data_IF_278856543010
#
_entry.id   IF_278856543010
#
_cell.length_a   1.000
_cell.length_b   1.000
_cell.length_c   1.000
_cell.angle_alpha   90.00
_cell.angle_beta   90.00
_cell.angle_gamma   90.00
#
_symmetry.space_group_name_H-M   'P 1'
#
loop_
_entity.id
_entity.type
_entity.pdbx_description
1 polymer ?
#
# COMPACT_ATOMS: atom_id res chain seq x y z
N UNK A 1 -11.25 -43.58 1.39
CA UNK A 1 -10.97 -42.28 1.75
C UNK A 1 -9.10 -41.87 1.55
N UNK A 2 -9.30 -41.98 0.03
CA UNK A 2 -7.72 -42.11 -0.38
C UNK A 2 -7.98 -40.63 -1.56
N UNK A 3 -9.19 -39.85 -1.31
CA UNK A 3 -9.41 -39.21 -2.54
C UNK A 3 -8.41 -37.66 -2.28
N UNK A 4 -8.89 -37.35 -1.03
CA UNK A 4 -8.46 -36.24 -0.53
C UNK A 4 -6.87 -35.36 -0.55
N UNK A 5 -6.32 -36.75 -0.89
CA UNK A 5 -4.56 -36.52 -0.62
C UNK A 5 -4.68 -35.85 -2.41
N UNK A 6 -5.28 -36.42 -3.09
CA UNK A 6 -5.19 -35.95 -4.92
C UNK A 6 -5.13 -34.66 -4.97
N UNK A 7 -5.98 -34.20 -4.22
CA UNK A 7 -6.51 -32.93 -4.65
C UNK A 7 -5.41 -31.63 -4.30
N UNK A 8 -4.76 -32.14 -2.80
CA UNK A 8 -4.54 -31.02 -1.82
C UNK A 8 -2.83 -31.34 -2.79
N UNK A 9 -2.25 -32.28 -2.93
CA UNK A 9 -0.98 -32.69 -3.93
C UNK A 9 -1.31 -32.00 -5.21
N UNK A 10 -2.48 -31.47 -6.19
CA UNK A 10 -2.78 -31.19 -7.13
C UNK A 10 -2.25 -29.67 -7.28
N UNK A 11 -2.50 -28.88 -5.83
CA UNK A 11 -2.71 -27.95 -5.80
C UNK A 11 -1.42 -27.26 -5.39
N UNK A 12 -0.90 -28.13 -4.23
CA UNK A 12 0.47 -27.46 -4.11
C UNK A 12 1.68 -27.79 -5.22
N UNK A 13 1.07 -28.89 -5.72
CA UNK A 13 2.36 -29.17 -6.66
C UNK A 13 2.29 -28.62 -8.06
N UNK A 14 1.22 -27.96 -8.50
CA UNK A 14 0.65 -27.04 -9.88
C UNK A 14 1.18 -25.81 -9.43
N UNK A 15 1.35 -25.58 -8.38
CA UNK A 15 1.62 -23.87 -7.72
C UNK A 15 3.70 -24.19 -7.73
N UNK A 16 4.23 -25.28 -7.49
CA UNK A 16 5.05 -24.99 -7.35
C UNK A 16 5.73 -25.78 -8.76
N UNK A 17 4.96 -26.35 -9.76
CA UNK A 17 6.04 -26.96 -11.03
C UNK A 17 5.04 -26.40 -11.70
N UNK A 18 3.83 -26.08 -11.99
CA UNK A 18 3.30 -25.44 -12.87
C UNK A 18 3.41 -24.52 -13.53
N UNK A 19 4.57 -24.05 -14.08
CA UNK A 19 4.54 -23.01 -15.10
C UNK A 19 4.22 -21.75 -14.09
N UNK A 20 6.00 -21.08 -14.41
CA UNK A 20 5.63 -19.97 -14.24
C UNK A 20 4.61 -18.86 -14.71
N UNK A 21 3.43 -18.66 -14.01
CA UNK A 21 2.54 -17.57 -14.30
C UNK A 21 3.43 -16.35 -13.79
N UNK A 22 3.48 -15.60 -15.03
CA UNK A 22 3.94 -14.34 -15.23
C UNK A 22 3.24 -13.76 -13.82
N UNK A 23 3.92 -13.48 -12.75
CA UNK A 23 3.43 -12.66 -11.85
C UNK A 23 3.31 -10.97 -12.77
N UNK A 24 2.55 -10.48 -13.59
CA UNK A 24 2.30 -9.27 -13.73
C UNK A 24 3.07 -9.06 -12.85
N UNK A 25 3.80 -7.64 -12.76
CA UNK A 25 3.81 -6.68 -12.04
C UNK A 25 2.30 -5.76 -12.34
N UNK A 26 1.84 -5.73 -10.53
CA UNK A 26 0.53 -5.39 -10.76
C UNK A 26 0.84 -4.13 -10.71
N UNK A 27 0.60 -3.10 -11.71
CA UNK A 27 0.79 -1.61 -12.00
C UNK A 27 -1.22 -1.48 -12.09
N UNK A 28 -1.82 -2.35 -11.42
CA UNK A 28 -3.45 -2.01 -11.51
C UNK A 28 -3.13 -1.33 -10.12
N UNK A 29 -4.18 -0.77 -9.56
CA UNK A 29 -5.19 0.17 -8.65
C UNK A 29 -5.05 -0.73 -7.29
N UNK A 30 -3.93 -0.42 -6.44
CA UNK A 30 -4.03 -0.93 -4.98
C UNK A 30 -4.40 0.12 -3.91
N UNK A 31 -5.19 -0.79 -2.88
CA UNK A 31 -5.72 0.08 -1.55
C UNK A 31 -4.45 0.44 -1.01
N UNK A 32 -4.16 1.77 -0.21
CA UNK A 32 -3.19 1.91 0.65
C UNK A 32 -3.15 1.15 1.94
N UNK A 33 -2.31 1.48 2.33
CA UNK A 33 -2.03 0.59 3.79
C UNK A 33 -2.81 1.53 4.79
N UNK A 34 -3.33 0.56 6.15
CA UNK A 34 -3.51 0.97 6.99
C UNK A 34 -2.84 1.86 8.06
N UNK A 35 -3.39 2.72 8.77
CA UNK A 35 -2.60 3.63 9.52
C UNK A 35 -3.33 3.00 10.96
N UNK A 36 -2.20 2.60 11.68
CA UNK A 36 -2.74 2.84 13.44
C UNK A 36 -2.33 4.11 14.40
N UNK A 37 -3.31 4.23 15.22
CA UNK A 37 -3.50 5.04 16.36
C UNK A 37 -3.31 4.88 17.34
N UNK A 38 -3.03 5.28 18.65
CA UNK A 38 -3.74 5.08 19.81
C UNK A 38 -4.41 6.15 20.43
N UNK A 39 -5.30 6.00 21.35
CA UNK A 39 -6.05 7.08 22.03
C UNK A 39 -5.92 6.33 23.51
N UNK A 40 -5.49 7.05 24.45
CA UNK A 40 -5.75 6.89 25.61
C UNK A 40 -7.55 7.73 26.58
N UNK A 41 -7.96 7.01 27.27
CA UNK A 41 -9.36 6.96 27.94
C UNK A 41 -9.68 6.76 29.30
N UNK A 42 -10.11 7.69 30.05
CA UNK A 42 -10.31 7.50 31.46
C UNK A 42 -11.55 6.14 31.21
N UNK A 43 -11.39 5.50 32.47
CA UNK A 43 -12.21 4.85 32.95
C UNK A 43 -14.31 5.05 32.18
N UNK A 44 -14.25 6.28 32.99
CA UNK A 44 -15.28 6.74 32.79
C UNK A 44 -15.50 7.18 31.51
N UNK A 45 -15.19 7.29 30.52
CA UNK A 45 -15.64 8.15 29.61
C UNK A 45 -15.35 6.64 28.36
N UNK A 46 -14.54 5.03 29.16
CA UNK A 46 -14.85 4.37 28.02
C UNK A 46 -16.61 4.00 28.54
N UNK A 47 -16.80 4.13 29.52
CA UNK A 47 -18.54 3.84 30.21
C UNK A 47 -19.01 4.78 29.13
N UNK A 48 -19.13 5.72 29.57
CA UNK A 48 -19.99 6.66 28.91
C UNK A 48 -20.22 6.67 26.93
N UNK A 49 -18.88 7.01 26.97
CA UNK A 49 -18.96 7.09 25.77
C UNK A 49 -18.00 8.14 25.37
N UNK A 50 -17.35 8.71 24.64
CA UNK A 50 -16.89 10.20 24.33
C UNK A 50 -16.17 10.23 23.13
N UNK A 51 -16.12 11.58 22.38
CA UNK A 51 -15.38 12.19 21.28
C UNK A 51 -13.95 12.68 21.66
N UNK A 52 -12.83 11.84 20.91
CA UNK A 52 -11.85 12.48 21.09
C UNK A 52 -11.00 12.87 19.76
N UNK A 53 -10.57 13.97 19.69
CA UNK A 53 -9.52 14.08 18.73
C UNK A 53 -8.03 14.12 18.49
N UNK A 54 -7.71 13.15 17.26
CA UNK A 54 -6.60 12.72 17.17
C UNK A 54 -5.96 13.46 15.89
N UNK A 55 -4.63 13.84 16.16
CA UNK A 55 -3.70 14.52 15.38
C UNK A 55 -2.61 13.34 14.96
N UNK A 56 -2.82 13.43 13.46
CA UNK A 56 -2.39 12.49 12.83
C UNK A 56 -1.77 13.04 11.70
N UNK A 57 -0.64 12.07 11.06
CA UNK A 57 0.10 13.15 9.80
C UNK A 57 -0.42 12.00 8.73
N UNK A 58 -1.35 12.73 7.90
CA UNK A 58 -2.18 11.95 6.40
C UNK A 58 -1.07 12.61 5.20
N UNK A 59 -0.93 11.22 4.43
CA UNK A 59 -0.75 11.87 3.13
C UNK A 59 -1.16 12.05 2.08
N UNK A 60 -1.84 13.21 1.55
CA UNK A 60 -2.72 13.80 0.97
C UNK A 60 -1.61 13.75 -0.99
N UNK A 61 -2.36 13.73 -2.07
CA UNK A 61 -2.52 13.88 -3.26
C UNK A 61 -1.67 15.36 -3.09
N UNK A 62 -0.82 15.33 -4.11
CA UNK A 62 -0.28 16.74 -4.32
C UNK A 62 -0.82 17.60 -4.98
N UNK A 63 -1.11 18.42 -4.60
CA UNK A 63 -2.34 19.34 -5.32
C UNK A 63 -1.78 20.09 -6.54
N UNK A 64 0.00 20.33 -6.43
CA UNK A 64 0.43 21.12 -7.66
C UNK A 64 0.62 20.41 -8.79
N UNK A 65 1.22 18.93 -8.68
CA UNK A 65 1.25 18.01 -9.61
C UNK A 65 0.16 17.15 -9.97
N UNK A 66 -1.04 16.59 -9.27
CA UNK A 66 -2.04 15.79 -8.78
C UNK A 66 -1.49 14.49 -8.64
N UNK A 67 -0.76 14.27 -8.33
CA UNK A 67 -0.29 12.64 -7.50
C UNK A 67 0.52 11.91 -8.85
N UNK A 68 1.37 12.97 -10.22
CA UNK A 68 2.15 12.77 -10.75
C UNK A 68 3.79 12.30 -10.05
N UNK A 69 4.42 13.36 -9.48
CA UNK A 69 5.60 13.74 -9.30
C UNK A 69 6.10 14.17 -9.97
N UNK A 70 5.86 14.95 -11.61
CA UNK A 70 6.25 15.41 -12.28
C UNK A 70 6.11 17.04 -12.10
N UNK A 71 7.22 17.61 -12.85
CA UNK A 71 6.58 19.16 -12.54
C UNK A 71 5.44 19.49 -13.27
N UNK A 72 4.94 20.33 -13.09
CA UNK A 72 3.30 21.05 -13.41
C UNK A 72 3.48 21.42 -15.42
N UNK A 73 2.91 20.63 -16.31
CA UNK A 73 3.20 20.65 -17.44
C UNK A 73 4.06 19.87 -18.08
N UNK A 74 4.77 19.08 -17.33
CA UNK A 74 4.97 17.85 -17.81
C UNK A 74 4.83 16.77 -17.28
N UNK A 75 4.90 15.47 -18.48
CA UNK A 75 4.43 14.59 -17.76
C UNK A 75 5.24 12.89 -17.68
N UNK A 76 4.81 12.13 -16.76
CA UNK A 76 5.86 10.79 -16.56
C UNK A 76 6.29 10.59 -17.90
N UNK A 77 7.09 9.74 -18.12
CA UNK A 77 7.32 9.11 -19.71
C UNK A 77 7.49 7.60 -19.15
N UNK A 78 7.13 6.24 -20.33
CA UNK A 78 7.33 4.92 -20.17
C UNK A 78 9.43 4.82 -19.88
N UNK A 79 9.34 4.38 -18.70
CA UNK A 79 10.87 3.61 -18.43
C UNK A 79 11.08 3.08 -19.70
N UNK A 80 12.47 2.91 -20.41
CA UNK A 80 13.02 2.78 -21.61
C UNK A 80 13.16 0.82 -21.39
N UNK A 81 14.03 1.43 -19.98
CA UNK A 81 14.82 0.08 -19.69
C UNK A 81 13.73 -1.65 -19.11
N UNK A 82 12.67 -0.59 -19.20
CA UNK A 82 11.44 -2.25 -18.46
C UNK A 82 10.20 -2.41 -19.19
N UNK A 83 10.31 -1.33 -20.57
CA UNK A 83 9.48 -1.11 -21.13
C UNK A 83 8.09 -0.80 -20.31
N UNK A 84 7.92 -0.37 -19.31
CA UNK A 84 7.01 0.40 -18.70
C UNK A 84 6.27 -1.13 -17.52
N UNK A 85 7.30 -2.39 -17.34
CA UNK A 85 6.45 -2.77 -16.93
C UNK A 85 7.32 -3.21 -15.27
N UNK A 86 8.38 -2.61 -15.05
CA UNK A 86 8.61 -2.27 -13.40
C UNK A 86 9.42 -3.73 -13.02
N UNK A 87 9.68 -4.14 -13.70
CA UNK A 87 10.75 -5.56 -13.59
C UNK A 87 11.25 -5.65 -14.73
N UNK A 88 12.83 -6.19 -14.33
CA UNK A 88 13.44 -6.63 -15.58
C UNK A 88 13.95 -8.16 -15.33
N UNK A 89 13.45 -9.06 -16.14
CA UNK A 89 13.93 -10.26 -16.08
C UNK A 89 15.54 -10.79 -16.37
N UNK A 90 15.86 -11.46 -16.32
CA UNK A 90 17.46 -11.77 -16.56
C UNK A 90 17.37 -12.99 -16.88
N UNK A 91 17.46 -14.03 -17.83
CA UNK A 91 17.88 -15.26 -17.93
C UNK A 91 19.53 -16.15 -18.05
N UNK A 92 19.57 -16.71 -16.98
CA UNK A 92 20.93 -17.37 -16.60
C UNK A 92 21.22 -18.78 -16.96
N UNK A 93 21.83 -19.52 -17.72
CA UNK A 93 21.93 -20.48 -18.37
C UNK A 93 22.87 -21.01 -16.98
N UNK A 94 22.50 -22.32 -16.13
CA UNK A 94 23.22 -22.70 -14.87
C UNK A 94 22.82 -24.07 -15.46
N UNK A 95 23.48 -25.43 -15.14
CA UNK A 95 24.01 -26.28 -14.89
C UNK A 95 22.63 -27.51 -14.97
N UNK A 96 21.61 -26.89 -13.94
CA UNK A 96 20.36 -27.60 -14.56
C UNK A 96 19.60 -26.75 -15.23
N UNK A 97 19.68 -26.11 -16.49
CA UNK A 97 18.64 -25.09 -17.35
C UNK A 97 18.77 -23.51 -17.26
N UNK A 98 18.17 -23.19 -17.69
CA UNK A 98 17.77 -21.86 -17.76
C UNK A 98 17.03 -21.10 -17.09
N UNK A 99 17.48 -20.51 -15.66
CA UNK A 99 17.04 -20.01 -14.94
C UNK A 99 16.22 -18.11 -14.89
N UNK A 100 15.13 -18.32 -14.89
CA UNK A 100 14.41 -17.20 -14.94
C UNK A 100 14.65 -16.04 -13.77
N UNK A 101 15.54 -14.67 -13.62
CA UNK A 101 15.42 -14.06 -12.34
C UNK A 101 14.65 -13.12 -12.50
N UNK A 102 13.76 -12.40 -11.77
CA UNK A 102 12.81 -11.34 -12.15
C UNK A 102 13.22 -10.19 -10.74
N UNK A 103 13.32 -9.22 -11.39
CA UNK A 103 14.30 -7.71 -10.01
C UNK A 103 13.35 -6.81 -11.09
N UNK A 104 13.45 -5.83 -9.71
CA UNK A 104 12.64 -4.07 -10.18
C UNK A 104 13.50 -3.81 -11.01
N UNK A 105 13.03 -3.44 -11.96
CA UNK A 105 13.77 -2.29 -12.57
C UNK A 105 14.72 -1.34 -11.52
N UNK A 106 15.67 -1.27 -11.67
CA UNK A 106 16.54 -0.17 -10.94
C UNK A 106 16.31 1.19 -11.23
N UNK A 107 16.28 1.55 -12.68
CA UNK A 107 15.79 2.93 -13.34
C UNK A 107 14.69 3.76 -12.60
N UNK A 108 13.26 3.14 -12.79
CA UNK A 108 12.01 3.59 -12.28
C UNK A 108 11.72 2.61 -10.95
N UNK A 109 12.71 1.90 -10.43
CA UNK A 109 12.12 1.81 -8.93
C UNK A 109 10.66 0.79 -8.85
N UNK A 110 10.53 0.26 -10.05
CA UNK A 110 9.22 -0.12 -10.34
C UNK A 110 7.68 0.04 -10.81
N UNK A 111 7.76 1.77 -10.75
CA UNK A 111 6.79 2.30 -10.95
C UNK A 111 6.63 2.26 -12.48
N UNK A 112 7.50 1.53 -13.42
CA UNK A 112 7.39 1.58 -15.00
C UNK A 112 7.03 2.85 -15.42
N UNK A 113 8.22 4.28 -14.80
CA UNK A 113 7.90 5.84 -15.32
C UNK A 113 8.72 6.25 -15.02
N UNK A 114 9.74 7.05 -15.86
CA UNK A 114 10.52 8.19 -15.28
C UNK A 114 10.17 9.50 -15.21
N UNK A 115 10.48 9.84 -14.46
CA UNK A 115 10.09 11.17 -14.13
C UNK A 115 11.40 12.29 -14.26
N UNK A 116 11.98 12.92 -15.93
CA UNK A 116 12.57 13.83 -16.13
C UNK A 116 12.55 14.84 -14.54
N UNK A 117 11.57 16.20 -14.80
CA UNK A 117 11.68 17.08 -13.62
C UNK A 117 10.86 16.95 -12.83
N UNK A 118 11.10 16.64 -11.36
CA UNK A 118 10.37 16.51 -10.28
C UNK A 118 9.65 17.43 -9.88
N UNK A 119 8.55 17.35 -9.43
CA UNK A 119 7.65 18.08 -8.77
C UNK A 119 8.32 18.79 -8.09
N UNK A 120 8.48 20.25 -7.61
CA UNK A 120 9.37 20.54 -6.65
C UNK A 120 8.55 20.50 -5.17
N UNK A 121 7.18 20.94 -4.88
CA UNK A 121 6.54 20.35 -3.76
C UNK A 121 6.25 19.23 -3.56
N UNK A 122 6.47 18.25 -3.87
CA UNK A 122 6.11 16.97 -2.92
C UNK A 122 7.49 16.19 -3.85
N UNK A 123 8.15 16.87 -4.22
CA UNK A 123 10.17 16.34 -4.95
C UNK A 123 9.66 15.15 -4.88
N UNK A 124 8.95 14.98 -6.03
CA UNK A 124 8.73 13.32 -7.07
C UNK A 124 7.79 12.46 -6.60
N UNK A 125 7.54 12.49 -5.34
CA UNK A 125 6.49 11.48 -4.54
C UNK A 125 5.18 11.13 -5.08
N UNK A 126 4.21 12.23 -5.64
CA UNK A 126 3.62 13.14 -6.15
C UNK A 126 2.24 12.77 -4.67
N UNK A 127 2.69 12.89 -3.40
CA UNK A 127 1.96 13.24 -2.39
C UNK A 127 3.02 14.39 -1.12
N UNK A 128 1.88 14.99 -0.67
CA UNK A 128 2.64 15.73 0.66
C UNK A 128 1.63 15.28 1.71
N UNK A 129 2.80 15.16 3.34
CA UNK A 129 2.34 14.84 4.07
C UNK A 129 1.92 16.11 4.82
N UNK A 130 0.44 16.24 5.97
CA UNK A 130 -0.13 17.47 6.52
C UNK A 130 -0.73 16.40 7.84
N UNK A 131 -0.29 17.48 8.72
CA UNK A 131 -0.89 17.00 10.22
C UNK A 131 -2.77 17.37 10.00
N UNK A 132 -3.03 16.30 10.69
CA UNK A 132 -4.73 16.56 10.14
C UNK A 132 -5.64 15.97 11.69
N UNK A 133 -6.61 16.75 12.00
CA UNK A 133 -7.45 16.46 13.01
C UNK A 133 -8.19 15.60 13.33
N UNK A 134 -8.24 14.31 13.40
CA UNK A 134 -9.63 13.73 12.78
C UNK A 134 -10.41 13.33 14.50
N UNK A 135 -11.80 13.42 14.48
CA UNK A 135 -12.47 13.27 15.51
C UNK A 135 -12.74 11.79 15.65
N UNK A 136 -12.93 11.10 16.60
CA UNK A 136 -13.10 9.48 16.66
C UNK A 136 -14.27 9.68 17.91
N UNK A 137 -15.23 8.82 17.64
CA UNK A 137 -16.36 8.87 18.56
C UNK A 137 -15.93 7.53 18.84
N UNK A 138 -15.54 7.31 20.13
CA UNK A 138 -15.60 5.87 21.29
C UNK A 138 -17.26 5.57 21.67
N UNK A 139 -17.39 4.62 21.36
CA UNK A 139 -18.89 4.00 21.92
C UNK A 139 -18.69 3.67 23.33
N UNK A 140 -19.85 4.15 23.93
CA UNK A 140 -20.13 3.44 25.70
C UNK A 140 -20.00 2.11 25.35
N UNK A 141 -19.13 1.93 26.49
CA UNK A 141 -19.05 0.04 27.13
C UNK A 141 -17.68 -0.53 26.48
N UNK A 142 -16.81 0.39 25.49
CA UNK A 142 -15.60 -0.13 25.27
C UNK A 142 -14.67 -0.60 26.36
N UNK A 143 -14.11 -2.09 25.28
CA UNK A 143 -12.92 -2.87 26.61
C UNK A 143 -11.79 -2.24 26.10
N UNK A 144 -11.09 -1.98 27.41
CA UNK A 144 -8.86 -1.85 26.99
C UNK A 144 -8.75 -3.19 25.69
N UNK A 145 -7.94 -2.18 24.63
CA UNK A 145 -7.51 -2.97 23.61
C UNK A 145 -8.19 -2.79 22.44
N UNK A 146 -9.77 -2.58 22.40
CA UNK A 146 -10.25 -2.65 21.51
C UNK A 146 -9.48 -1.32 20.42
N UNK A 147 -10.34 -2.28 18.81
CA UNK A 147 -9.93 -0.75 17.81
C UNK A 147 -10.85 -1.01 17.27
N UNK A 148 -10.76 0.63 16.81
CA UNK A 148 -12.35 1.21 15.87
C UNK A 148 -11.64 1.66 14.87
N UNK A 149 -12.05 1.12 13.54
CA UNK A 149 -11.75 1.42 12.18
C UNK A 149 -12.45 2.51 11.73
N UNK A 150 -11.52 3.98 11.61
CA UNK A 150 -11.89 4.65 10.66
C UNK A 150 -11.91 5.21 9.08
N UNK A 151 -12.73 4.39 8.49
CA UNK A 151 -12.89 4.32 7.04
C UNK A 151 -12.22 5.99 6.32
N UNK A 152 -11.34 5.18 4.98
CA UNK A 152 -10.70 6.20 4.42
C UNK A 152 -9.42 7.48 5.06
N UNK A 153 -8.81 6.81 6.11
CA UNK A 153 -8.11 7.66 7.34
C UNK A 153 -6.59 7.16 6.94
N UNK A 154 -6.56 6.02 6.47
CA UNK A 154 -5.22 5.53 6.17
C UNK A 154 -4.14 5.96 5.35
N UNK A 155 -3.26 5.03 4.62
CA UNK A 155 -2.05 5.76 3.11
C UNK A 155 -2.96 6.23 2.49
N UNK A 156 -2.74 6.62 1.47
CA UNK A 156 -3.18 6.95 0.03
C UNK A 156 -3.24 5.74 -0.75
N UNK A 157 -3.75 5.52 -1.42
CA UNK A 157 -3.63 4.07 -3.04
C UNK A 157 -2.69 4.55 -3.65
N UNK A 158 -2.00 3.47 -4.27
CA UNK A 158 -1.18 3.61 -5.50
C UNK A 158 -2.10 3.18 -6.73
N UNK A 159 -1.95 4.01 -7.81
CA UNK A 159 -2.34 3.69 -9.51
C UNK A 159 -3.97 3.88 -9.37
N UNK A 160 -4.42 5.22 -8.42
CA UNK A 160 -5.78 5.49 -8.60
C UNK A 160 -6.30 4.38 -7.68
N UNK A 161 -5.95 3.76 -6.55
CA UNK A 161 -6.68 2.57 -5.56
C UNK A 161 -6.83 3.64 -4.48
N UNK A 162 -8.20 2.84 -3.69
CA UNK A 162 -8.75 3.49 -2.67
C UNK A 162 -7.70 4.07 -1.54
N UNK A 163 -8.06 4.69 -0.36
CA UNK A 163 -7.06 4.71 0.76
C UNK A 163 -7.22 4.00 1.59
N UNK A 164 -6.94 3.56 2.62
CA UNK A 164 -6.37 2.55 3.61
C UNK A 164 -7.58 3.49 4.70
N UNK A 165 -7.40 2.27 5.70
CA UNK A 165 -8.51 2.66 6.92
C UNK A 165 -7.50 3.09 8.55
N UNK A 166 -7.98 3.97 9.02
CA UNK A 166 -7.34 4.38 10.48
C UNK A 166 -7.67 3.59 11.38
N UNK A 167 -7.18 2.63 11.92
CA UNK A 167 -7.13 1.73 13.28
C UNK A 167 -6.67 2.62 14.64
N UNK A 168 -7.55 2.46 15.74
CA UNK A 168 -7.44 3.42 16.74
C UNK A 168 -7.69 2.57 17.63
N UNK A 169 -6.72 1.99 17.81
CA UNK A 169 -6.33 1.48 19.25
C UNK A 169 -6.80 1.93 20.51
N UNK A 170 -7.71 1.78 21.40
CA UNK A 170 -8.22 2.37 22.67
C UNK A 170 -7.39 1.59 24.60
N UNK A 171 -6.79 2.52 24.53
CA UNK A 171 -6.24 2.32 25.49
C UNK A 171 -7.08 3.32 26.97
N UNK A 172 -7.48 2.42 27.88
CA UNK A 172 -8.24 2.83 29.15
C UNK A 172 -7.79 2.41 30.00
N UNK A 173 -7.27 3.60 30.86
CA UNK A 173 -6.62 3.79 31.82
C UNK A 173 -7.32 3.66 33.51
#
# INVERSE_FOLDING_TARGET
>A
NGADMGDIFGDIFGDLFGGGGRRRANNGPMKGANLRARVNITFEEAVFGCDKELEIVLKDECTTCHGTGAKPGTQPTTCPKCNGEGQIVYTQQSMFGMVRNVQTCPECNGSGKIIKEKCTSCRGTGYTSSRKKISVSIPAGIDNGQSIRIRDKGEPGTNGGPRGDLLVEVNVA
#
